data_IF_323183078331
#
_entry.id   IF_323183078331
#
_cell.length_a   1.000
_cell.length_b   1.000
_cell.length_c   1.000
_cell.angle_alpha   90.00
_cell.angle_beta   90.00
_cell.angle_gamma   90.00
#
_symmetry.space_group_name_H-M   'P 1'
#
loop_
_entity.id
_entity.type
_entity.pdbx_description
1 polymer ?
#
# COMPACT_ATOMS: atom_id res chain seq x y z
N UNK A 1 35.05 0.87 40.96
CA UNK A 1 34.30 1.55 39.74
C UNK A 1 33.48 1.20 39.12
N UNK A 2 32.37 0.73 39.30
CA UNK A 2 31.95 0.00 38.08
C UNK A 2 31.14 0.76 37.26
N UNK A 3 31.95 0.68 35.67
CA UNK A 3 31.32 1.00 34.61
C UNK A 3 29.57 1.13 34.70
N UNK A 4 29.12 1.68 34.62
CA UNK A 4 27.54 1.73 34.72
C UNK A 4 27.91 1.99 33.02
N UNK A 5 27.89 0.73 32.04
CA UNK A 5 27.26 0.47 30.92
C UNK A 5 25.43 1.07 30.64
N UNK A 6 25.56 2.17 30.66
CA UNK A 6 24.34 3.11 30.35
C UNK A 6 24.19 2.29 28.42
N UNK A 7 23.54 1.57 28.54
CA UNK A 7 23.03 1.08 27.01
C UNK A 7 22.44 2.06 26.76
N UNK A 8 23.02 3.24 26.18
CA UNK A 8 22.39 4.58 24.74
C UNK A 8 22.09 3.15 23.85
N UNK A 9 20.93 2.93 23.62
CA UNK A 9 20.21 2.06 23.11
C UNK A 9 19.82 2.87 21.72
N UNK A 10 20.89 2.87 21.09
CA UNK A 10 20.97 3.94 20.08
C UNK A 10 19.90 3.62 18.88
N UNK A 11 18.52 4.24 19.07
CA UNK A 11 17.63 4.33 18.04
C UNK A 11 18.03 3.98 16.73
N UNK A 12 17.99 2.67 15.71
CA UNK A 12 18.57 2.55 14.87
C UNK A 12 18.26 4.41 13.66
N UNK A 13 19.39 4.79 12.99
CA UNK A 13 18.79 5.88 12.15
C UNK A 13 17.69 5.87 11.00
N UNK A 14 17.16 6.45 10.97
CA UNK A 14 15.96 6.57 9.79
C UNK A 14 16.74 7.09 8.31
N UNK A 15 18.07 7.72 8.52
CA UNK A 15 18.89 8.35 7.38
C UNK A 15 19.80 6.48 6.96
N UNK A 16 19.64 6.37 5.80
CA UNK A 16 20.22 4.94 5.38
C UNK A 16 21.98 5.47 4.76
N UNK A 17 22.17 6.76 4.32
CA UNK A 17 23.53 7.35 3.61
C UNK A 17 23.01 8.36 3.22
N UNK A 18 24.33 9.35 3.53
CA UNK A 18 24.43 10.70 3.04
C UNK A 18 25.42 10.71 1.93
N UNK A 19 24.92 11.71 1.21
CA UNK A 19 25.28 11.91 -0.07
C UNK A 19 25.58 13.52 -0.09
N UNK A 20 26.81 13.80 0.04
CA UNK A 20 27.12 15.23 0.68
C UNK A 20 25.66 15.98 1.60
N UNK A 21 24.94 16.70 1.08
CA UNK A 21 23.96 17.31 1.73
C UNK A 21 22.80 16.89 1.43
N UNK A 22 22.52 15.61 1.17
CA UNK A 22 21.31 15.07 0.78
C UNK A 22 21.21 13.67 1.68
N UNK A 23 20.39 13.55 2.27
CA UNK A 23 20.24 12.32 3.47
C UNK A 23 19.42 11.54 2.73
N UNK A 24 19.30 10.04 2.49
CA UNK A 24 18.93 9.15 1.47
C UNK A 24 18.24 8.38 2.76
N UNK A 25 16.77 8.43 3.25
CA UNK A 25 16.31 7.52 3.86
C UNK A 25 15.84 6.19 3.88
N UNK A 26 15.89 5.31 4.66
CA UNK A 26 15.33 4.05 4.46
C UNK A 26 14.18 3.99 3.87
N UNK A 27 13.40 4.94 4.36
CA UNK A 27 11.77 4.75 3.66
C UNK A 27 11.71 5.34 2.62
N UNK A 28 12.10 6.15 1.70
CA UNK A 28 12.91 6.01 0.29
C UNK A 28 13.45 4.57 0.09
N UNK A 29 14.62 3.91 0.26
CA UNK A 29 15.08 2.89 -0.41
C UNK A 29 14.04 1.11 0.06
N UNK A 30 13.43 1.55 1.03
CA UNK A 30 12.14 0.35 1.31
C UNK A 30 11.20 0.56 0.58
N UNK A 31 10.78 1.76 0.06
CA UNK A 31 9.59 2.24 -1.18
C UNK A 31 9.63 1.32 -2.40
N UNK A 32 10.93 2.36 -2.50
CA UNK A 32 11.82 1.94 -4.11
C UNK A 32 12.15 0.37 -4.65
N UNK A 33 12.43 -0.41 -3.39
CA UNK A 33 12.63 -2.08 -3.17
C UNK A 33 11.27 -2.42 -3.40
N UNK A 34 10.25 -2.02 -2.77
CA UNK A 34 9.04 -2.67 -2.96
C UNK A 34 8.23 -2.46 -4.46
N UNK A 35 8.25 -1.24 -5.33
CA UNK A 35 7.94 -0.84 -6.17
C UNK A 35 8.62 -2.12 -7.16
N UNK A 36 9.78 -2.16 -7.11
CA UNK A 36 10.59 -2.77 -8.28
C UNK A 36 10.03 -4.20 -7.77
N UNK A 37 9.55 -4.54 -6.88
CA UNK A 37 9.58 -6.17 -6.80
C UNK A 37 7.82 -6.71 -7.21
N UNK A 38 7.05 -5.30 -6.92
CA UNK A 38 5.41 -4.88 -7.43
C UNK A 38 5.49 -5.41 -8.95
N UNK A 39 6.24 -4.32 -9.68
CA UNK A 39 6.07 -4.44 -10.88
C UNK A 39 6.80 -5.81 -11.79
N UNK A 40 7.68 -5.94 -10.96
CA UNK A 40 8.10 -7.50 -11.69
C UNK A 40 7.45 -8.49 -11.79
N UNK A 41 6.99 -8.59 -10.04
CA UNK A 41 5.61 -9.29 -10.12
C UNK A 41 4.59 -9.34 -10.47
N UNK A 42 4.27 -7.79 -11.15
CA UNK A 42 3.18 -7.90 -12.29
C UNK A 42 3.19 -8.04 -13.19
N UNK A 43 4.09 -7.77 -13.59
CA UNK A 43 4.81 -8.50 -15.63
C UNK A 43 4.85 -9.80 -15.43
N UNK A 44 5.35 -10.59 -14.50
CA UNK A 44 5.37 -11.62 -14.38
C UNK A 44 3.97 -12.35 -14.62
N UNK A 45 3.33 -11.74 -14.20
CA UNK A 45 1.50 -12.65 -13.92
C UNK A 45 0.97 -12.11 -15.15
N UNK A 46 1.09 -10.59 -15.55
CA UNK A 46 0.56 -10.07 -16.74
C UNK A 46 0.74 -11.03 -18.01
N UNK A 47 1.96 -11.09 -18.21
CA UNK A 47 2.60 -11.96 -19.05
C UNK A 47 1.79 -13.03 -19.35
N UNK A 48 1.61 -14.08 -18.17
CA UNK A 48 0.91 -14.99 -18.05
C UNK A 48 -0.69 -15.17 -18.54
N UNK A 49 -1.00 -13.88 -18.30
CA UNK A 49 -2.33 -13.24 -18.72
C UNK A 49 -2.60 -12.79 -19.67
N UNK A 50 -1.80 -12.52 -20.81
CA UNK A 50 -1.94 -11.90 -22.01
C UNK A 50 -1.90 -10.30 -22.05
N UNK A 51 -1.46 -9.40 -21.05
CA UNK A 51 -1.16 -8.31 -21.07
C UNK A 51 0.14 -7.92 -21.49
N UNK A 52 0.56 -7.37 -22.40
CA UNK A 52 2.16 -7.06 -22.43
C UNK A 52 2.97 -6.69 -21.09
N UNK A 53 4.37 -6.56 -21.14
CA UNK A 53 5.20 -6.09 -20.21
C UNK A 53 5.44 -4.67 -20.75
N UNK A 54 5.40 -4.16 -21.63
CA UNK A 54 5.51 -2.85 -22.09
C UNK A 54 4.13 -2.06 -21.66
N UNK A 55 2.92 -2.51 -21.90
CA UNK A 55 1.91 -2.11 -21.43
C UNK A 55 2.24 -1.73 -19.38
N UNK A 56 2.32 -2.52 -19.09
CA UNK A 56 2.50 -2.71 -17.77
C UNK A 56 3.86 -2.10 -17.16
N UNK A 57 4.95 -1.38 -17.89
CA UNK A 57 5.86 -0.82 -17.92
C UNK A 57 5.11 0.93 -17.58
N UNK A 58 4.90 1.14 -19.12
CA UNK A 58 3.96 2.13 -19.62
C UNK A 58 3.12 2.98 -18.22
N UNK A 59 2.20 1.74 -17.97
CA UNK A 59 0.99 1.76 -16.93
C UNK A 59 1.80 2.44 -15.35
N UNK A 60 2.97 1.95 -15.11
CA UNK A 60 3.44 2.00 -13.72
C UNK A 60 4.22 3.79 -14.04
N UNK A 61 4.54 4.10 -14.98
CA UNK A 61 5.90 5.08 -15.62
C UNK A 61 4.60 6.34 -15.95
N UNK A 62 2.84 6.40 -15.93
CA UNK A 62 2.23 7.05 -15.75
C UNK A 62 1.74 7.16 -14.31
N UNK A 63 1.41 6.55 -13.85
CA UNK A 63 0.61 5.84 -13.12
C UNK A 63 1.41 6.31 -11.49
N UNK A 64 2.62 6.23 -11.48
CA UNK A 64 3.40 7.02 -10.30
C UNK A 64 3.43 8.35 -10.36
N UNK A 65 3.56 8.91 -11.32
CA UNK A 65 3.85 10.66 -11.59
C UNK A 65 2.71 10.98 -11.22
N UNK A 66 1.43 10.46 -11.83
CA UNK A 66 0.20 11.04 -11.53
C UNK A 66 -0.40 10.85 -10.32
N UNK A 67 -0.03 9.49 -9.42
CA UNK A 67 -0.37 9.63 -8.14
C UNK A 67 0.14 10.13 -7.06
N UNK A 68 1.87 10.99 -7.43
CA UNK A 68 2.17 12.39 -6.89
C UNK A 68 1.71 13.09 -6.37
N UNK A 69 1.60 13.88 -8.23
CA UNK A 69 0.65 14.69 -8.54
C UNK A 69 -0.70 15.23 -7.83
N UNK A 70 -1.64 13.99 -7.93
CA UNK A 70 -2.56 14.15 -7.21
C UNK A 70 -2.92 13.86 -5.80
N UNK A 71 -1.66 13.53 -5.22
CA UNK A 71 -1.50 13.13 -3.58
C UNK A 71 -1.23 15.09 -3.09
N UNK A 72 -0.25 15.22 -3.75
CA UNK A 72 0.05 16.63 -3.40
C UNK A 72 -1.49 17.66 -3.86
N UNK A 73 -2.05 17.71 -4.64
CA UNK A 73 -2.86 18.56 -5.27
C UNK A 73 -4.45 17.98 -4.26
N UNK A 74 -4.65 17.10 -3.89
CA UNK A 74 -5.64 16.89 -2.87
C UNK A 74 -4.83 17.37 -1.47
N UNK A 75 -3.88 17.20 -0.73
CA UNK A 75 -3.52 17.80 0.04
C UNK A 75 -3.80 19.62 -0.05
N UNK A 76 -3.51 20.07 -0.85
CA UNK A 76 -3.27 21.04 -0.96
C UNK A 76 -4.74 21.99 -1.21
N UNK A 77 -5.86 21.21 -1.89
CA UNK A 77 -7.07 21.44 -1.74
C UNK A 77 -7.80 21.36 -0.12
N UNK A 78 -7.19 20.32 0.25
CA UNK A 78 -7.58 19.98 1.75
C UNK A 78 -7.03 21.48 2.79
N UNK A 79 -5.78 22.11 2.38
CA UNK A 79 -4.92 22.82 3.18
C UNK A 79 -4.98 24.44 2.91
N UNK A 80 -6.57 24.61 2.03
CA UNK A 80 -6.31 25.78 0.91
C UNK A 80 -6.28 27.07 1.43
N UNK A 81 -6.61 27.08 2.71
CA UNK A 81 -6.72 28.40 3.91
C UNK A 81 -4.98 28.45 4.06
N UNK A 82 -4.59 27.49 4.18
CA UNK A 82 -3.16 28.42 4.08
C UNK A 82 -2.37 28.55 2.53
N UNK A 83 -2.63 27.02 2.05
CA UNK A 83 -2.32 27.45 0.52
C UNK A 83 -2.39 28.83 -0.61
N UNK A 84 -3.29 29.48 -0.42
CA UNK A 84 -3.69 30.75 -0.80
C UNK A 84 -3.28 31.84 -0.57
N UNK A 85 -1.96 31.52 0.37
CA UNK A 85 -0.96 32.53 0.54
C UNK A 85 -0.07 32.35 0.91
N UNK A 86 0.83 31.44 0.48
CA UNK A 86 1.77 30.99 -0.07
C UNK A 86 2.01 30.01 -1.42
N UNK A 87 1.46 30.24 -2.44
CA UNK A 87 1.28 29.86 -3.75
C UNK A 87 2.63 29.08 -4.36
N UNK A 88 3.82 29.72 -3.62
CA UNK A 88 4.90 28.68 -4.25
C UNK A 88 5.28 27.50 -3.78
N UNK A 89 4.98 27.29 -2.26
CA UNK A 89 4.37 26.12 -1.29
C UNK A 89 3.92 24.87 -2.57
N UNK A 90 3.32 25.35 -3.04
CA UNK A 90 2.13 24.27 -3.55
C UNK A 90 2.97 23.22 -4.19
N UNK A 91 3.92 23.04 -4.83
CA UNK A 91 5.07 22.35 -5.90
C UNK A 91 5.54 21.23 -4.97
N UNK A 92 6.25 22.04 -3.76
CA UNK A 92 7.21 21.82 -2.87
C UNK A 92 6.76 20.52 -1.87
N UNK A 93 7.08 19.27 -2.89
CA UNK A 93 6.51 17.83 -2.29
C UNK A 93 7.70 17.34 -1.39
N UNK A 94 8.96 18.56 -1.43
CA UNK A 94 9.99 17.87 0.00
C UNK A 94 9.25 18.62 1.42
N UNK A 95 8.76 19.55 1.34
CA UNK A 95 8.58 19.42 2.42
C UNK A 95 7.63 19.05 3.39
N UNK A 96 6.89 17.63 2.46
CA UNK A 96 5.94 16.91 2.79
C UNK A 96 4.74 17.11 2.62
N UNK A 97 3.64 17.01 2.97
CA UNK A 97 2.33 17.27 2.47
C UNK A 97 1.40 16.48 1.99
N UNK A 98 1.56 15.27 1.58
CA UNK A 98 1.25 14.25 0.77
C UNK A 98 0.01 13.42 1.27
N UNK A 99 -0.98 13.25 0.50
CA UNK A 99 -2.66 12.75 1.28
C UNK A 99 -2.20 11.45 0.36
N UNK A 100 -2.23 10.47 1.03
CA UNK A 100 -2.78 8.95 0.31
C UNK A 100 -3.98 8.93 -0.71
N UNK A 101 -5.41 8.92 -0.06
CA UNK A 101 -6.24 9.52 -0.91
C UNK A 101 -6.00 9.88 -2.21
N UNK A 102 -5.14 11.18 -2.75
CA UNK A 102 -4.99 12.01 -3.96
C UNK A 102 -3.77 10.88 -4.88
N UNK A 103 -3.09 10.06 -3.81
CA UNK A 103 -2.32 8.92 -4.87
C UNK A 103 -3.22 7.92 -5.07
N UNK A 104 -4.10 7.45 -4.53
CA UNK A 104 -5.08 6.71 -4.57
C UNK A 104 -6.02 6.79 -6.41
N UNK A 105 -6.42 7.91 -5.88
CA UNK A 105 -7.85 8.28 -7.09
C UNK A 105 -6.49 8.77 -8.40
N UNK A 106 -5.65 9.52 -8.48
CA UNK A 106 -4.23 9.35 -9.34
C UNK A 106 -3.99 8.59 -10.10
N UNK A 107 -3.99 6.99 -9.16
CA UNK A 107 -3.50 6.23 -9.94
C UNK A 107 -4.56 5.42 -10.30
N UNK A 108 -5.23 5.50 -9.82
CA UNK A 108 -6.93 4.84 -10.14
C UNK A 108 -7.23 5.24 -11.57
N UNK A 109 -7.65 6.37 -12.02
CA UNK A 109 -7.95 7.16 -12.69
C UNK A 109 -6.95 6.54 -14.29
N UNK A 110 -5.51 6.39 -13.95
CA UNK A 110 -4.29 6.24 -14.97
C UNK A 110 -4.67 4.77 -15.56
N UNK A 111 -4.43 3.89 -14.54
CA UNK A 111 -5.07 2.68 -14.59
C UNK A 111 -6.67 2.68 -15.57
N UNK A 112 -7.55 3.08 -15.16
CA UNK A 112 -8.78 3.19 -15.88
C UNK A 112 -8.76 3.22 -17.25
N UNK A 113 -7.98 4.68 -17.54
CA UNK A 113 -8.24 5.12 -18.89
C UNK A 113 -7.07 4.28 -19.63
N UNK A 114 -6.11 4.39 -18.97
CA UNK A 114 -4.57 3.37 -19.81
C UNK A 114 -5.06 2.18 -20.26
N UNK A 115 -5.84 1.14 -19.53
CA UNK A 115 -6.94 0.03 -20.08
C UNK A 115 -7.44 0.17 -20.88
N UNK A 116 -8.54 1.34 -20.79
CA UNK A 116 -9.31 1.28 -21.69
C UNK A 116 -8.62 1.97 -23.35
N UNK A 117 -7.50 2.32 -23.22
CA UNK A 117 -6.91 2.59 -24.19
C UNK A 117 -5.82 1.63 -25.16
N UNK A 118 -5.45 0.69 -24.34
CA UNK A 118 -4.99 -0.03 -24.40
C UNK A 118 -5.99 -1.37 -24.66
N UNK A 119 -6.82 -1.62 -25.08
CA UNK A 119 -7.98 -2.82 -24.79
C UNK A 119 -7.51 -3.77 -23.96
N UNK A 120 -7.08 -3.50 -22.12
CA UNK A 120 -6.73 -4.50 -21.52
C UNK A 120 -8.47 -4.19 -20.27
N UNK A 121 -8.75 -5.42 -20.32
CA UNK A 121 -9.73 -5.18 -18.88
C UNK A 121 -9.73 -4.71 -17.57
N UNK A 122 -9.69 -3.71 -17.45
CA UNK A 122 -9.68 -3.00 -16.23
C UNK A 122 -9.39 -4.32 -14.95
N UNK A 123 -10.69 -4.82 -15.01
CA UNK A 123 -10.59 -5.85 -13.65
C UNK A 123 -9.37 -6.95 -13.33
N UNK A 124 -9.14 -7.28 -14.98
CA UNK A 124 -7.99 -7.81 -15.13
C UNK A 124 -6.42 -7.37 -14.88
N UNK A 125 -6.31 -6.16 -14.97
CA UNK A 125 -5.37 -5.16 -14.23
C UNK A 125 -5.00 -5.11 -13.20
N UNK A 126 -6.30 -4.90 -12.59
CA UNK A 126 -6.28 -4.65 -11.17
C UNK A 126 -6.39 -6.16 -10.37
N UNK A 127 -6.74 -7.14 -11.23
CA UNK A 127 -6.35 -8.22 -10.51
C UNK A 127 -5.12 -8.81 -10.78
N UNK A 128 -4.11 -8.54 -11.14
CA UNK A 128 -2.53 -8.81 -11.49
C UNK A 128 -1.61 -7.52 -10.45
N UNK A 129 -2.02 -6.36 -10.56
CA UNK A 129 -1.76 -5.40 -9.22
C UNK A 129 -2.10 -6.07 -8.00
N UNK A 130 -2.84 -6.12 -7.63
CA UNK A 130 -3.73 -6.46 -6.06
C UNK A 130 -2.47 -7.20 -5.30
N UNK A 131 -2.10 -8.45 -5.61
CA UNK A 131 -1.24 -9.12 -4.67
C UNK A 131 -0.06 -8.41 -4.82
N UNK A 132 0.19 -8.06 -6.08
CA UNK A 132 1.83 -7.17 -5.54
C UNK A 132 1.29 -5.49 -5.02
N UNK A 133 0.69 -5.03 -4.75
CA UNK A 133 0.49 -3.65 -4.55
C UNK A 133 0.30 -4.71 -2.28
N UNK A 134 -0.23 -5.70 -2.54
CA UNK A 134 -0.15 -5.80 -0.76
C UNK A 134 0.67 -6.45 -0.23
N UNK A 135 1.72 -6.58 -1.10
CA UNK A 135 3.21 -7.41 -0.83
C UNK A 135 3.96 -5.77 -0.29
N UNK A 136 3.71 -4.93 -1.71
CA UNK A 136 4.03 -3.51 -1.16
C UNK A 136 3.92 -2.68 0.36
N UNK A 137 2.46 -2.91 0.55
CA UNK A 137 2.34 -2.46 1.85
C UNK A 137 3.16 -3.31 2.78
N UNK A 138 2.73 -4.58 2.77
CA UNK A 138 3.67 -5.40 3.56
C UNK A 138 5.39 -5.30 4.34
N UNK A 139 6.31 -4.65 3.01
CA UNK A 139 7.33 -4.35 2.60
C UNK A 139 7.47 -2.77 3.58
N UNK A 140 6.47 -1.85 2.97
CA UNK A 140 6.61 -0.37 3.16
C UNK A 140 6.62 0.19 4.37
N UNK A 141 5.66 -1.07 5.56
CA UNK A 141 5.44 -0.81 7.02
C UNK A 141 6.64 -1.01 7.56
N UNK A 142 7.76 -1.83 7.04
CA UNK A 142 9.45 -1.51 7.84
C UNK A 142 9.82 -0.25 7.46
N UNK A 143 9.38 0.73 6.55
CA UNK A 143 9.94 2.53 6.99
C UNK A 143 9.28 3.02 7.81
N UNK A 144 8.18 2.52 8.19
CA UNK A 144 7.52 3.61 9.50
C UNK A 144 8.11 3.34 11.03
N UNK A 145 9.01 1.67 10.70
CA UNK A 145 9.82 1.11 12.23
C UNK A 145 11.06 1.85 12.18
N UNK A 146 11.57 2.45 10.11
CA UNK A 146 13.01 2.44 10.36
C UNK A 146 12.48 4.31 10.74
N UNK A 147 11.92 4.83 10.53
CA UNK A 147 10.96 5.91 11.05
C UNK A 147 10.56 6.64 12.40
N UNK A 148 10.19 5.71 12.98
CA UNK A 148 9.35 5.25 14.48
C UNK A 148 8.29 5.79 14.53
N UNK A 149 7.60 5.58 13.47
CA UNK A 149 6.11 6.50 13.09
C UNK A 149 5.04 5.55 13.36
N UNK A 150 4.05 5.59 13.00
CA UNK A 150 2.59 4.86 13.20
C UNK A 150 2.27 3.66 13.78
N UNK A 151 3.18 3.75 15.07
CA UNK A 151 3.39 2.24 16.37
C UNK A 151 1.90 2.91 16.86
N UNK A 152 2.04 1.77 17.85
CA UNK A 152 0.26 1.72 18.72
C UNK A 152 0.99 2.58 19.78
N UNK A 153 -0.19 1.88 21.04
CA UNK A 153 -0.29 2.32 22.40
C UNK A 153 1.07 2.13 22.98
N UNK A 154 1.20 2.62 23.83
CA UNK A 154 2.04 2.46 25.19
C UNK A 154 1.83 0.72 25.36
N UNK A 155 2.85 -0.05 25.76
CA UNK A 155 3.00 -1.49 26.34
C UNK A 155 4.02 -1.80 27.09
N UNK A 156 4.41 -2.55 27.72
CA UNK A 156 5.22 -3.80 28.34
C UNK A 156 6.46 -4.03 27.72
N UNK A 157 7.85 -3.95 28.14
CA UNK A 157 8.90 -5.27 27.58
C UNK A 157 8.38 -6.23 27.54
N UNK A 158 7.77 -7.26 28.65
CA UNK A 158 7.61 -8.12 28.67
C UNK A 158 6.63 -8.35 27.59
N UNK A 159 5.40 -7.63 27.30
CA UNK A 159 4.35 -7.99 26.14
C UNK A 159 5.46 -7.62 24.96
N UNK A 160 6.53 -7.09 24.71
CA UNK A 160 7.43 -7.35 23.46
C UNK A 160 8.43 -8.37 23.08
N UNK A 161 8.53 -9.00 24.86
CA UNK A 161 9.29 -10.20 24.90
C UNK A 161 8.89 -11.49 24.48
N UNK A 162 6.98 -10.98 25.14
CA UNK A 162 5.99 -12.18 24.62
C UNK A 162 6.02 -12.81 23.31
N UNK A 163 6.45 -11.40 22.17
CA UNK A 163 5.89 -11.42 21.37
C UNK A 163 7.21 -12.23 20.42
N UNK A 164 8.01 -12.86 21.27
CA UNK A 164 9.46 -13.40 20.76
C UNK A 164 10.40 -12.62 19.82
N UNK A 165 10.50 -11.17 20.01
CA UNK A 165 11.09 -10.25 19.05
C UNK A 165 12.34 -10.36 18.95
N UNK A 166 13.07 -10.24 18.08
CA UNK A 166 15.06 -9.89 18.18
C UNK A 166 14.54 -8.63 19.03
N UNK A 167 15.62 -8.49 19.79
CA UNK A 167 16.22 -7.52 20.49
C UNK A 167 16.09 -6.13 19.66
N UNK A 168 16.88 -6.26 18.71
CA UNK A 168 16.85 -4.98 17.98
C UNK A 168 15.62 -4.37 17.19
N UNK A 169 14.70 -5.29 17.49
CA UNK A 169 13.32 -4.79 17.14
C UNK A 169 12.43 -4.23 18.25
N UNK A 170 12.74 -4.57 19.63
CA UNK A 170 12.34 -4.38 20.64
C UNK A 170 13.05 -2.86 21.33
N UNK A 171 14.13 -3.17 20.80
CA UNK A 171 14.88 -1.59 21.11
C UNK A 171 14.66 -0.63 20.11
N UNK A 172 14.18 -0.71 19.03
CA UNK A 172 13.52 0.31 17.99
C UNK A 172 11.65 0.46 18.59
N UNK A 173 11.48 -0.36 19.26
CA UNK A 173 10.06 0.33 19.53
C UNK A 173 10.13 0.83 21.07
N UNK A 174 10.92 1.17 20.90
CA UNK A 174 11.15 1.97 22.67
C UNK A 174 11.15 3.51 21.76
N UNK A 175 10.16 4.17 22.09
CA UNK A 175 10.04 6.03 20.97
C UNK A 175 9.20 6.72 22.08
N UNK A 176 10.21 7.63 22.46
CA UNK A 176 9.71 9.09 23.20
C UNK A 176 9.55 8.39 24.73
N UNK A 177 10.31 7.77 25.44
CA UNK A 177 10.59 7.49 26.76
C UNK A 177 9.48 5.88 27.73
N UNK A 178 8.97 5.53 26.07
CA UNK A 178 7.86 3.96 26.36
C UNK A 178 7.96 3.14 25.37
N UNK A 179 8.00 1.82 26.06
CA UNK A 179 7.51 1.31 24.45
C UNK A 179 6.65 1.01 23.60
N UNK A 180 6.33 0.91 22.60
CA UNK A 180 5.06 0.97 21.90
C UNK A 180 4.95 -0.08 21.58
N UNK A 181 3.78 -0.58 21.02
CA UNK A 181 3.27 -1.77 20.62
C UNK A 181 3.62 -1.54 18.61
N UNK A 182 4.24 -2.76 18.30
CA UNK A 182 4.64 -2.64 16.88
C UNK A 182 3.55 -2.90 15.82
N UNK A 183 2.55 -2.07 16.02
CA UNK A 183 1.59 -1.70 14.77
C UNK A 183 2.12 -1.84 13.15
N UNK A 184 3.47 -1.27 12.85
CA UNK A 184 4.26 -1.95 11.60
C UNK A 184 4.02 -3.92 11.12
N UNK A 185 4.68 -3.89 12.57
CA UNK A 185 4.74 -5.76 12.22
C UNK A 185 3.44 -6.64 11.95
N UNK A 186 1.87 -6.04 13.20
CA UNK A 186 0.90 -6.32 12.69
C UNK A 186 0.44 -6.19 11.31
N UNK A 187 0.46 -5.12 11.30
CA UNK A 187 0.42 -4.34 9.29
C UNK A 187 0.97 -5.65 8.55
N UNK A 188 2.47 -5.25 8.85
CA UNK A 188 3.30 -6.29 8.10
C UNK A 188 2.98 -7.96 7.08
N UNK A 189 2.60 -8.40 8.81
CA UNK A 189 1.94 -9.35 8.99
C UNK A 189 0.84 -9.40 8.70
N UNK A 190 0.13 -9.40 8.38
CA UNK A 190 -1.08 -8.98 7.78
C UNK A 190 -1.26 -9.20 6.68
N UNK A 191 -0.52 -7.95 6.37
CA UNK A 191 -0.27 -8.01 4.33
C UNK A 191 -0.10 -9.21 3.86
N UNK A 192 1.29 -9.55 4.04
CA UNK A 192 2.37 -10.65 4.15
C UNK A 192 1.66 -11.90 3.94
N UNK A 193 0.57 -12.01 4.80
CA UNK A 193 -0.35 -13.45 4.79
C UNK A 193 -1.66 -13.03 4.14
N UNK A 194 -1.70 -12.72 3.90
CA UNK A 194 -3.24 -11.62 2.14
C UNK A 194 -2.49 -12.31 1.29
N UNK A 195 -0.91 -11.67 1.07
CA UNK A 195 -0.27 -11.68 0.10
C UNK A 195 -0.01 -13.19 -0.36
N UNK A 196 0.56 -13.80 0.64
CA UNK A 196 0.50 -15.96 0.31
C UNK A 196 -0.52 -16.47 -0.02
N UNK A 197 -1.97 -15.86 0.69
CA UNK A 197 -2.96 -16.33 0.45
C UNK A 197 -3.75 -16.46 -1.17
N UNK A 198 -3.34 -15.18 -1.33
CA UNK A 198 -3.99 -14.71 -2.66
C UNK A 198 -3.60 -15.23 -3.74
N UNK A 199 -1.81 -15.22 -3.55
CA UNK A 199 -0.68 -15.79 -4.79
C UNK A 199 -0.79 -17.13 -4.38
N UNK A 200 -1.44 -18.03 -3.87
CA UNK A 200 -1.88 -19.51 -3.57
C UNK A 200 -2.90 -19.90 -4.12
N UNK A 201 -4.19 -19.14 -4.06
CA UNK A 201 -5.47 -19.28 -4.54
C UNK A 201 -5.60 -18.85 -5.84
N UNK A 202 -4.70 -17.33 -6.52
CA UNK A 202 -5.28 -16.75 -7.92
C UNK A 202 -5.32 -17.77 -8.97
N UNK A 203 -4.29 -18.86 -8.63
CA UNK A 203 -4.17 -20.05 -9.83
C UNK A 203 -4.73 -21.20 -10.34
N UNK A 204 -5.93 -21.29 -9.22
CA UNK A 204 -6.82 -22.35 -8.74
C UNK A 204 -8.05 -22.08 -9.81
N UNK A 205 -8.17 -23.40 -10.61
CA UNK A 205 -9.11 -23.33 -11.41
C UNK A 205 -10.73 -22.84 -11.22
N UNK A 206 -11.04 -21.91 -11.70
CA UNK A 206 -12.48 -21.60 -11.47
C UNK A 206 -13.25 -21.19 -10.12
N UNK A 207 -11.69 -21.25 -9.26
CA UNK A 207 -12.42 -20.70 -8.17
C UNK A 207 -12.34 -18.30 -8.67
N UNK A 208 -11.47 -18.20 -8.82
CA UNK A 208 -11.59 -16.46 -9.32
C UNK A 208 -12.03 -16.35 -10.95
N UNK A 209 -12.90 -15.07 -10.46
CA UNK A 209 -13.71 -14.69 -12.39
C UNK A 209 -12.74 -13.29 -12.31
N UNK A 210 -12.75 -12.50 -12.82
CA UNK A 210 -12.03 -11.01 -13.23
C UNK A 210 -12.41 -10.07 -12.37
N UNK A 211 -11.52 -9.31 -11.87
CA UNK A 211 -11.65 -8.41 -10.83
C UNK A 211 -12.27 -9.05 -9.07
N UNK A 212 -12.00 -10.51 -8.91
CA UNK A 212 -12.41 -10.89 -7.73
C UNK A 212 -10.72 -11.32 -7.28
N UNK A 213 -9.86 -10.93 -7.72
CA UNK A 213 -8.80 -11.20 -6.99
C UNK A 213 -8.46 -9.57 -6.34
N UNK A 214 -8.60 -9.02 -6.78
CA UNK A 214 -8.79 -7.08 -6.35
C UNK A 214 -9.44 -7.54 -5.57
N UNK A 215 -10.84 -7.68 -5.68
CA UNK A 215 -12.00 -7.61 -4.38
C UNK A 215 -11.57 -8.28 -3.06
N UNK A 216 -10.97 -9.62 -3.23
CA UNK A 216 -10.78 -10.18 -1.76
C UNK A 216 -9.12 -9.28 -1.44
N UNK A 217 -8.97 -8.50 -2.46
CA UNK A 217 -7.96 -8.24 -1.55
C UNK A 217 -8.20 -6.92 -1.04
N UNK A 218 -9.11 -5.81 -1.43
CA UNK A 218 -9.90 -5.12 -0.78
C UNK A 218 -10.21 -5.51 0.41
N UNK A 219 -10.84 -6.44 0.42
CA UNK A 219 -12.01 -6.97 1.39
C UNK A 219 -11.06 -7.49 2.76
N UNK A 220 -9.93 -8.05 2.34
CA UNK A 220 -8.37 -8.31 3.41
C UNK A 220 -8.15 -7.59 3.81
N UNK A 221 -7.77 -6.29 3.34
CA UNK A 221 -6.94 -5.53 3.55
C UNK A 221 -7.60 -4.63 4.38
N UNK A 222 -8.43 -4.17 4.27
CA UNK A 222 -9.42 -3.30 4.80
C UNK A 222 -10.49 -4.13 6.36
N UNK A 223 -10.35 -5.58 6.52
CA UNK A 223 -10.64 -6.16 7.48
C UNK A 223 -9.16 -5.97 8.33
N UNK A 224 -8.18 -6.31 8.40
CA UNK A 224 -6.96 -5.70 9.01
C UNK A 224 -6.71 -4.32 8.96
N UNK A 225 -6.99 -3.31 8.28
CA UNK A 225 -6.82 -2.26 8.62
C UNK A 225 -8.19 -1.46 9.52
N UNK A 226 -8.99 -2.22 9.78
CA UNK A 226 -10.14 -1.99 11.05
C UNK A 226 -9.55 -2.11 11.93
N UNK A 227 -8.99 -3.20 12.22
CA UNK A 227 -8.23 -3.33 14.33
C UNK A 227 -7.40 -3.03 14.26
N UNK A 228 -5.98 -3.16 12.81
CA UNK A 228 -5.07 -2.24 13.58
C UNK A 228 -5.05 -0.58 13.57
N UNK A 229 -6.06 0.02 12.95
CA UNK A 229 -6.02 1.31 13.09
C UNK A 229 -6.27 1.58 14.74
N UNK A 230 -7.52 0.62 15.27
CA UNK A 230 -8.02 0.63 16.21
C UNK A 230 -6.60 1.08 17.65
N UNK A 231 -5.59 -0.04 17.28
CA UNK A 231 -4.17 -0.18 18.02
C UNK A 231 -3.58 1.41 18.25
N UNK A 232 -3.59 1.46 16.40
CA UNK A 232 -2.28 3.56 16.77
C UNK A 232 -2.84 4.28 16.99
N UNK A 233 -2.22 5.52 17.63
CA UNK A 233 -2.25 6.88 18.46
C UNK A 233 -1.74 7.85 17.52
N UNK A 234 -1.64 8.08 16.44
CA UNK A 234 -1.70 8.73 15.10
C UNK A 234 -2.63 9.11 14.38
N UNK A 235 -4.07 8.37 14.40
CA UNK A 235 -5.02 8.53 13.59
C UNK A 235 -5.85 9.46 12.68
N UNK A 236 -5.49 9.35 11.68
CA UNK A 236 -6.44 10.37 10.70
C UNK A 236 -8.19 10.68 11.87
N UNK A 237 -8.77 11.85 12.16
CA UNK A 237 -10.18 11.80 13.05
C UNK A 237 -10.54 12.23 12.50
N UNK A 238 -12.13 12.16 12.03
CA UNK A 238 -13.36 12.40 11.48
C UNK A 238 -14.17 13.12 12.70
N UNK A 239 -14.14 14.41 13.00
CA UNK A 239 -15.17 14.92 13.66
C UNK A 239 -14.82 14.69 15.21
N UNK A 240 -13.42 14.54 14.99
CA UNK A 240 -13.08 14.31 16.57
C UNK A 240 -12.77 12.91 17.22
N UNK A 241 -13.99 11.76 17.14
CA UNK A 241 -14.49 10.66 17.27
C UNK A 241 -14.12 9.26 16.34
N UNK A 242 -14.20 9.60 14.77
CA UNK A 242 -14.09 8.70 13.95
C UNK A 242 -12.92 8.48 13.24
N UNK A 243 -12.28 7.35 13.44
CA UNK A 243 -11.23 6.81 12.44
C UNK A 243 -10.89 6.89 11.65
N UNK A 244 -10.25 8.29 10.33
CA UNK A 244 -11.34 7.76 9.14
C UNK A 244 -10.55 6.45 8.19
N UNK A 245 -9.72 5.45 8.64
CA UNK A 245 -9.48 4.51 8.06
C UNK A 245 -10.28 3.22 8.33
N UNK A 246 -10.50 3.48 10.10
CA UNK A 246 -11.69 2.47 10.29
C UNK A 246 -13.42 2.48 9.32
N UNK A 247 -13.40 3.71 9.04
CA UNK A 247 -14.70 4.19 8.50
C UNK A 247 -14.24 3.65 6.86
N UNK A 248 -13.47 4.34 6.01
CA UNK A 248 -13.07 4.11 5.31
C UNK A 248 -12.75 2.09 4.76
N UNK A 249 -12.51 1.36 5.79
CA UNK A 249 -12.49 -0.01 6.01
C UNK A 249 -13.76 -0.65 5.88
N UNK A 250 -14.69 0.00 6.49
CA UNK A 250 -16.24 -0.53 6.42
C UNK A 250 -16.53 -0.41 5.15
N UNK A 251 -16.48 0.81 4.74
CA UNK A 251 -16.93 1.31 3.53
C UNK A 251 -16.17 0.34 2.21
N UNK A 252 -14.81 0.12 2.20
CA UNK A 252 -14.50 -0.83 1.31
C UNK A 252 -14.78 -1.97 1.13
N UNK A 253 -14.89 -2.80 2.67
CA UNK A 253 -15.17 -4.20 2.82
C UNK A 253 -16.66 -4.70 1.96
N UNK A 254 -17.74 -3.61 3.02
CA UNK A 254 -19.05 -3.84 2.86
C UNK A 254 -18.88 -3.74 1.09
N UNK A 255 -18.90 -2.81 0.42
CA UNK A 255 -18.45 -2.27 -1.21
C UNK A 255 -18.17 -3.35 -1.96
N UNK A 256 -17.07 -4.11 -1.11
CA UNK A 256 -16.48 -5.08 -2.57
C UNK A 256 -17.03 -6.43 -2.47
N UNK A 257 -17.81 -6.62 -1.50
CA UNK A 257 -18.50 -7.76 -0.95
C UNK A 257 -19.77 -7.26 -2.01
N UNK A 258 -20.63 -6.31 -1.47
CA UNK A 258 -21.53 -6.48 -2.44
C UNK A 258 -21.53 -6.41 -4.02
N UNK A 259 -20.08 -5.61 -4.59
CA UNK A 259 -19.43 -5.74 -5.92
C UNK A 259 -19.57 -7.03 -6.43
N UNK A 260 -18.89 -8.22 -5.67
CA UNK A 260 -18.62 -9.47 -5.78
C UNK A 260 -19.62 -10.69 -6.13
N UNK A 261 -20.63 -9.63 -5.00
CA UNK A 261 -22.02 -10.83 -4.85
C UNK A 261 -22.74 -10.57 -6.06
N UNK A 262 -23.03 -8.99 -6.82
CA UNK A 262 -23.69 -8.76 -7.52
C UNK A 262 -23.11 -9.12 -8.87
N UNK A 263 -21.66 -8.96 -8.70
CA UNK A 263 -21.07 -9.63 -10.36
C UNK A 263 -21.20 -11.06 -10.72
N UNK A 264 -21.20 -11.84 -9.45
CA UNK A 264 -21.33 -13.15 -9.72
C UNK A 264 -22.92 -13.45 -10.29
N UNK A 265 -23.93 -12.89 -9.55
CA UNK A 265 -25.32 -12.44 -10.07
C UNK A 265 -25.68 -12.05 -11.27
N UNK A 266 -25.00 -11.41 -11.77
CA UNK A 266 -25.60 -10.94 -13.22
C UNK A 266 -25.82 -12.13 -14.39
N UNK A 267 -26.66 -11.67 -15.23
CA UNK A 267 -26.94 -12.33 -16.35
C UNK A 267 -26.08 -12.55 -17.25
N UNK A 268 -25.06 -12.08 -16.85
CA UNK A 268 -23.70 -12.18 -18.08
C UNK A 268 -22.38 -12.22 -16.77
N UNK A 269 -22.22 -13.10 -16.18
CA UNK A 269 -21.12 -12.96 -15.32
C UNK A 269 -19.63 -12.89 -15.90
N UNK A 270 -18.59 -12.12 -15.44
CA UNK A 270 -17.45 -11.86 -15.70
C UNK A 270 -17.07 -13.40 -16.34
N UNK A 271 -15.74 -13.28 -17.11
CA UNK A 271 -14.82 -14.05 -17.58
C UNK A 271 -14.18 -15.10 -16.05
N UNK A 272 -13.45 -15.92 -16.71
CA UNK A 272 -12.61 -16.79 -15.27
C UNK A 272 -11.25 -15.67 -15.25
N UNK A 273 -10.76 -15.33 -14.29
CA UNK A 273 -9.24 -14.83 -14.55
C UNK A 273 -8.29 -15.10 -15.11
N UNK A 274 -8.62 -16.70 -14.91
CA UNK A 274 -7.19 -17.68 -16.07
C UNK A 274 -7.31 -17.53 -17.08
N UNK A 275 -8.55 -17.12 -17.51
CA UNK A 275 -8.95 -17.07 -19.27
C UNK A 275 -7.89 -15.50 -19.78
N UNK A 276 -7.92 -14.70 -18.95
CA UNK A 276 -6.59 -13.66 -19.54
C UNK A 276 -7.23 -12.58 -19.95
N UNK A 277 -6.45 -11.55 -20.96
CA UNK A 277 -7.04 -10.80 -21.80
C UNK A 277 -7.80 -11.50 -22.92
N UNK A 278 -8.95 -11.34 -23.15
CA UNK A 278 -9.96 -11.48 -24.33
C UNK A 278 -9.20 -10.76 -25.39
N UNK A 279 -9.13 -9.51 -25.51
CA UNK A 279 -8.23 -8.45 -26.46
C UNK A 279 -6.90 -9.43 -27.30
N UNK A 280 -6.34 -10.20 -26.64
CA UNK A 280 -5.32 -10.54 -26.77
C UNK A 280 -5.15 -10.68 -28.67
N UNK A 281 -5.89 -11.02 -29.32
CA UNK A 281 -6.03 -11.35 -30.45
C UNK A 281 -5.70 -10.30 -31.29
N UNK A 282 -6.58 -9.36 -30.73
CA UNK A 282 -6.18 -7.66 -31.42
C UNK A 282 -5.47 -6.83 -31.57
N UNK A 283 -4.42 -6.70 -30.10
CA UNK A 283 -3.54 -5.88 -29.90
C UNK A 283 -2.56 -6.44 -31.02
N UNK A 284 -2.09 -7.46 -30.86
CA UNK A 284 -1.06 -7.90 -32.46
C UNK A 284 -1.09 -8.06 -33.83
N UNK A 285 -2.78 -6.95 -33.99
CA UNK A 285 -3.12 -6.69 -35.26
C UNK A 285 -2.55 -5.63 -35.34
N UNK A 286 -2.62 -4.78 -34.41
CA UNK A 286 -2.17 -3.26 -34.30
C UNK A 286 -0.60 -2.57 -34.39
N UNK A 287 0.32 -3.48 -34.23
CA UNK A 287 1.20 -3.62 -34.60
C UNK A 287 1.97 -3.80 -35.88
#
# INVERSE_FOLDING_TARGET
MGVIFSPIVAALNPIAIHLGPIAVHWYGVIIATGVIIAVTLAVREGNRRGIESDDIYDMILWALPAALIAARAYYVIFQWSYYQHHPGEIIAIWDGGIAIYGSLIGAGLVVYFFCRSRFIPVWLMLDVAAPTVILGQAIGRWGNFMNQEAFGRITSLAFLQGLHLPRWVIDQMFINGAYRQPTFLFESTWSLMGFVVLMSLRHYPGLFKQGEVFLAYVMWYSFGRFFIEGMRTDSLMLFSFIRVSQLLSVILFVGALIIWISRRRSVTPPIAYLDGNPFQAKTNLSK
#
